data_IF_644329470272
#
_entry.id   IF_644329470272
#
_cell.length_a   1.000
_cell.length_b   1.000
_cell.length_c   1.000
_cell.angle_alpha   90.00
_cell.angle_beta   90.00
_cell.angle_gamma   90.00
#
_symmetry.space_group_name_H-M   'P 1'
#
loop_
_entity.id
_entity.type
_entity.pdbx_description
1 polymer ?
#
# COMPACT_ATOMS: atom_id res chain seq x y z
N UNK A 1 -9.33 31.33 71.56
CA UNK A 1 -8.53 31.22 70.48
C UNK A 1 -9.39 30.75 69.05
N UNK A 2 -9.98 31.88 68.77
CA UNK A 2 -9.70 33.21 67.56
C UNK A 2 -10.82 32.47 66.16
N UNK A 3 -12.12 33.07 66.15
CA UNK A 3 -12.75 33.20 64.94
C UNK A 3 -12.37 32.60 63.41
N UNK A 4 -13.51 31.97 62.94
CA UNK A 4 -13.50 31.30 61.20
C UNK A 4 -13.51 32.10 59.93
N UNK A 5 -12.91 31.71 59.47
CA UNK A 5 -12.55 32.68 57.45
C UNK A 5 -13.90 33.02 57.00
N UNK A 6 -13.79 33.91 56.35
CA UNK A 6 -14.31 34.87 55.40
C UNK A 6 -13.79 35.34 53.78
N UNK A 7 -14.62 34.74 53.18
CA UNK A 7 -14.50 34.62 51.48
C UNK A 7 -13.86 35.93 51.03
N UNK A 8 -12.90 35.89 49.58
CA UNK A 8 -12.88 36.85 49.66
C UNK A 8 -12.78 36.78 47.55
N UNK A 9 -13.77 37.63 47.31
CA UNK A 9 -14.15 37.17 45.92
C UNK A 9 -12.97 37.79 44.40
N UNK A 10 -13.16 37.75 43.10
CA UNK A 10 -12.07 37.71 42.09
C UNK A 10 -12.39 39.23 41.44
N UNK A 11 -10.92 39.35 40.86
CA UNK A 11 -10.92 41.03 40.63
C UNK A 11 -10.39 40.78 38.57
N UNK A 12 -10.73 41.24 38.46
CA UNK A 12 -11.09 41.25 36.72
C UNK A 12 -9.75 42.18 36.30
N UNK A 13 -9.53 42.38 35.44
CA UNK A 13 -8.30 43.13 34.24
C UNK A 13 -8.07 44.52 34.26
N UNK A 14 -7.36 45.25 33.63
CA UNK A 14 -7.36 45.98 32.89
C UNK A 14 -6.45 45.79 31.41
N UNK A 15 -7.37 46.18 30.45
CA UNK A 15 -6.51 46.99 29.21
C UNK A 15 -6.10 47.75 29.16
N UNK A 16 -4.71 48.65 28.53
CA UNK A 16 -4.49 49.53 28.06
C UNK A 16 -3.87 49.48 26.76
N UNK A 17 -3.98 50.60 26.02
CA UNK A 17 -3.97 50.57 24.51
C UNK A 17 -3.20 51.81 23.62
N UNK A 18 -2.64 51.90 22.83
CA UNK A 18 -2.42 53.00 21.57
C UNK A 18 -0.61 53.25 21.63
N UNK A 19 -0.47 52.90 20.74
CA UNK A 19 0.41 54.07 19.63
C UNK A 19 1.95 54.53 19.90
N UNK A 20 2.62 53.95 18.79
CA UNK A 20 3.25 54.63 17.62
C UNK A 20 4.70 54.22 17.13
N UNK A 21 5.10 53.99 15.87
CA UNK A 21 5.85 54.73 15.29
C UNK A 21 6.33 53.94 13.56
N UNK A 22 5.63 54.75 12.98
CA UNK A 22 6.43 54.05 11.15
C UNK A 22 7.88 54.69 10.88
N UNK A 23 8.42 53.43 10.32
CA UNK A 23 9.85 53.44 10.29
C UNK A 23 10.59 52.37 10.10
N UNK A 24 11.49 51.61 9.53
CA UNK A 24 11.63 51.96 8.16
C UNK A 24 12.17 50.53 7.46
N UNK A 25 12.36 50.29 6.67
CA UNK A 25 12.43 49.57 5.48
C UNK A 25 13.47 48.07 5.96
N UNK A 26 12.97 47.01 6.27
CA UNK A 26 13.98 45.50 5.76
C UNK A 26 12.98 44.80 5.06
N UNK A 27 13.74 44.61 3.28
CA UNK A 27 12.85 43.39 2.75
C UNK A 27 13.58 42.09 3.22
N UNK A 28 12.88 41.36 3.54
CA UNK A 28 12.63 39.59 4.02
C UNK A 28 11.38 39.04 2.85
N UNK A 29 12.26 38.96 2.01
CA UNK A 29 11.62 37.98 1.08
C UNK A 29 10.82 36.75 1.73
N UNK A 30 9.71 36.39 2.03
CA UNK A 30 8.69 35.05 2.67
C UNK A 30 9.10 34.09 1.52
N UNK A 31 10.26 32.81 1.66
CA UNK A 31 10.28 32.26 0.87
C UNK A 31 8.85 31.10 0.91
N UNK A 32 8.26 31.65 -0.26
CA UNK A 32 6.52 30.73 -0.27
C UNK A 32 7.17 29.30 -1.31
N UNK A 33 7.65 27.81 0.08
CA UNK A 33 8.36 27.07 -0.58
C UNK A 33 7.80 25.88 0.46
N UNK A 34 7.22 25.83 2.06
CA UNK A 34 7.31 24.79 2.50
C UNK A 34 5.72 24.19 2.84
N UNK A 35 4.65 24.51 1.78
CA UNK A 35 3.08 23.66 1.54
C UNK A 35 2.45 23.27 0.88
N UNK A 36 3.55 22.49 -0.19
CA UNK A 36 3.11 22.11 -1.17
C UNK A 36 2.72 20.62 -1.86
N UNK A 37 4.10 20.17 -0.73
CA UNK A 37 3.76 18.94 -0.76
C UNK A 37 3.59 17.67 0.39
N UNK A 38 2.19 17.42 0.69
CA UNK A 38 1.55 16.48 1.77
C UNK A 38 0.23 16.62 1.02
N UNK A 39 -0.23 17.20 -0.07
CA UNK A 39 -1.26 17.21 -0.64
C UNK A 39 -1.85 15.50 -1.60
N UNK A 40 -0.55 15.31 -1.95
CA UNK A 40 -0.34 14.18 -2.90
C UNK A 40 -0.81 12.68 -2.73
N UNK A 41 -0.68 12.36 -0.95
CA UNK A 41 -1.19 11.03 -0.70
C UNK A 41 -2.62 11.40 -0.40
N UNK A 42 -3.38 12.34 0.55
CA UNK A 42 -4.85 12.40 0.62
C UNK A 42 -5.14 12.90 -0.25
N UNK A 43 -5.27 13.05 -1.40
CA UNK A 43 -5.88 13.67 -2.82
C UNK A 43 -6.59 12.09 -3.39
N UNK A 44 -5.44 10.88 -3.56
CA UNK A 44 -5.99 9.68 -4.44
C UNK A 44 -7.49 9.36 -3.60
N UNK A 45 -7.74 9.29 -2.29
CA UNK A 45 -9.31 9.30 -1.35
C UNK A 45 -9.34 10.65 -1.04
N UNK A 46 -9.46 11.42 -1.20
CA UNK A 46 -10.55 12.86 -1.19
C UNK A 46 -11.64 12.97 -2.17
N UNK A 47 -11.43 12.30 -3.16
CA UNK A 47 -12.53 12.07 -4.20
C UNK A 47 -13.22 11.06 -4.36
N UNK A 48 -13.56 10.50 -3.20
CA UNK A 48 -14.02 9.18 -2.83
C UNK A 48 -15.12 8.93 -1.84
N UNK A 49 -15.62 10.33 -1.95
CA UNK A 49 -17.48 10.10 -1.03
C UNK A 49 -18.09 10.87 -1.79
N UNK A 50 -18.99 10.79 -2.04
CA UNK A 50 -20.52 10.61 -2.86
C UNK A 50 -20.41 10.23 -4.57
N UNK A 51 -20.80 9.43 -4.65
CA UNK A 51 -21.37 9.49 -6.00
C UNK A 51 -22.12 7.90 -6.10
N UNK A 52 -23.57 8.09 -6.21
CA UNK A 52 -24.45 7.43 -6.19
C UNK A 52 -24.82 7.33 -8.31
N UNK A 53 -24.76 5.99 -8.28
CA UNK A 53 -25.47 6.01 -9.60
C UNK A 53 -25.11 4.60 -10.79
N UNK A 54 -25.73 3.64 -10.96
CA UNK A 54 -25.07 2.22 -11.82
C UNK A 54 -25.11 3.04 -13.51
N UNK A 55 -24.09 3.26 -13.47
CA UNK A 55 -23.76 3.87 -15.05
C UNK A 55 -22.44 2.57 -15.50
N UNK A 56 -23.05 1.87 -16.22
CA UNK A 56 -21.53 0.76 -16.98
C UNK A 56 -20.48 1.55 -17.69
N UNK A 57 -19.62 2.42 -15.83
CA UNK A 57 -18.51 2.55 -17.27
C UNK A 57 -18.18 2.08 -18.18
N UNK A 58 -17.53 3.02 -19.04
CA UNK A 58 -17.07 2.17 -20.32
C UNK A 58 -15.60 1.47 -19.66
N UNK A 59 -15.25 0.57 -19.91
CA UNK A 59 -13.61 -0.19 -19.36
C UNK A 59 -12.91 0.61 -20.49
N UNK A 60 -11.79 1.23 -20.24
CA UNK A 60 -10.82 1.58 -21.01
C UNK A 60 -10.08 0.44 -22.27
N UNK A 61 -9.54 1.12 -23.10
CA UNK A 61 -9.03 -0.16 -23.87
C UNK A 61 -7.59 -0.13 -23.23
N UNK A 62 -7.85 -1.57 -22.60
CA UNK A 62 -6.70 -2.78 -22.01
C UNK A 62 -5.11 -2.35 -22.86
N UNK A 63 -4.35 -2.30 -22.34
CA UNK A 63 -2.92 -1.84 -22.70
C UNK A 63 -2.19 -3.51 -22.63
N UNK A 64 -2.21 -4.09 -21.87
CA UNK A 64 -1.55 -5.33 -21.83
C UNK A 64 -2.49 -6.31 -22.58
N UNK A 65 -2.84 -7.06 -24.01
CA UNK A 65 -3.71 -7.20 -24.29
C UNK A 65 -2.91 -8.93 -24.46
N UNK A 66 -1.83 -9.82 -24.14
CA UNK A 66 -1.32 -10.82 -23.68
C UNK A 66 0.24 -10.70 -22.97
N UNK A 67 -0.01 -11.62 -22.43
CA UNK A 67 1.01 -11.84 -21.26
C UNK A 67 2.45 -11.85 -21.56
N UNK A 68 2.54 -12.31 -23.05
CA UNK A 68 4.32 -12.27 -23.49
C UNK A 68 4.84 -11.24 -23.79
N UNK A 69 3.95 -10.01 -24.79
CA UNK A 69 3.96 -8.43 -25.34
C UNK A 69 4.60 -7.79 -23.91
N UNK A 70 5.77 -7.08 -24.59
CA UNK A 70 6.12 -5.95 -23.93
C UNK A 70 6.20 -4.49 -24.25
N UNK A 71 6.03 -3.53 -23.33
CA UNK A 71 4.94 -2.08 -23.74
C UNK A 71 6.06 -1.48 -23.37
N UNK A 72 6.80 -0.75 -23.77
CA UNK A 72 7.87 0.44 -23.23
C UNK A 72 6.75 1.48 -22.83
N UNK A 73 6.91 1.53 -21.55
CA UNK A 73 5.94 2.66 -21.33
C UNK A 73 6.96 3.72 -20.46
N UNK A 74 6.85 4.83 -20.89
CA UNK A 74 7.58 6.34 -20.43
C UNK A 74 7.24 6.69 -19.03
N UNK A 75 8.15 6.94 -18.12
CA UNK A 75 8.23 7.75 -16.77
C UNK A 75 7.30 8.84 -16.79
N UNK A 76 6.32 8.82 -16.30
CA UNK A 76 5.65 10.13 -16.52
C UNK A 76 5.91 11.40 -15.45
N UNK A 77 5.79 10.53 -13.81
CA UNK A 77 6.50 11.68 -12.80
C UNK A 77 6.64 10.65 -11.57
N UNK A 78 7.54 10.99 -10.85
CA UNK A 78 8.08 10.44 -9.98
C UNK A 78 8.14 11.42 -8.54
N UNK A 79 6.84 10.52 -6.97
CA UNK A 79 6.91 11.13 -5.95
C UNK A 79 7.81 10.47 -5.07
N UNK A 80 8.78 11.37 -4.41
CA UNK A 80 9.00 11.18 -3.06
C UNK A 80 7.79 10.61 -2.25
N UNK A 81 7.88 9.60 -1.65
CA UNK A 81 6.86 9.16 -0.28
C UNK A 81 8.04 9.27 0.64
N UNK A 82 8.59 8.60 0.79
CA UNK A 82 9.48 8.63 2.28
C UNK A 82 11.27 8.63 2.01
N UNK A 83 12.35 8.42 2.40
CA UNK A 83 13.63 8.40 2.76
C UNK A 83 14.32 7.42 1.30
N UNK A 84 13.04 5.80 1.55
CA UNK A 84 13.24 5.23 0.54
C UNK A 84 12.50 4.76 -0.28
N UNK A 85 11.30 5.12 -0.38
CA UNK A 85 10.20 4.69 -0.99
C UNK A 85 9.43 5.79 -2.27
N UNK A 86 9.46 5.35 -3.30
CA UNK A 86 8.91 6.39 -4.34
C UNK A 86 7.30 5.58 -4.57
N UNK A 87 6.71 6.49 -5.21
CA UNK A 87 5.64 5.96 -6.62
C UNK A 87 6.32 6.60 -7.78
N UNK A 88 6.21 5.82 -8.59
CA UNK A 88 6.30 6.13 -10.16
C UNK A 88 5.09 5.83 -11.10
N UNK A 89 5.13 6.90 -11.54
CA UNK A 89 3.73 6.80 -13.22
C UNK A 89 4.29 6.80 -14.01
N UNK A 90 3.75 5.52 -14.48
CA UNK A 90 4.15 5.40 -16.06
C UNK A 90 2.87 5.67 -17.07
N UNK A 91 3.04 6.49 -18.27
CA UNK A 91 1.95 7.13 -18.94
C UNK A 91 1.83 5.27 -20.15
N UNK A 92 -0.12 5.45 -19.70
CA UNK A 92 -0.66 4.71 -21.13
C UNK A 92 -0.41 4.95 -22.82
N UNK A 93 -0.71 4.07 -23.48
CA UNK A 93 -0.81 4.40 -25.11
C UNK A 93 -1.31 5.68 -25.17
N UNK A 94 -2.62 5.77 -24.50
CA UNK A 94 -3.84 7.10 -24.37
C UNK A 94 -4.42 7.12 -23.10
N UNK A 95 -4.75 8.55 -23.21
CA UNK A 95 -5.70 9.27 -21.84
C UNK A 95 -6.85 8.10 -21.79
N UNK A 96 -7.39 7.36 -22.83
CA UNK A 96 -8.71 5.99 -22.62
C UNK A 96 -7.92 4.77 -22.12
N UNK A 97 -6.95 4.81 -22.53
CA UNK A 97 -6.61 3.40 -21.66
C UNK A 97 -6.29 3.50 -20.27
N UNK A 98 -6.37 1.94 -19.63
CA UNK A 98 -6.10 1.03 -18.30
C UNK A 98 -5.06 0.84 -18.59
N UNK A 99 -4.47 0.19 -17.94
CA UNK A 99 -3.43 -1.04 -17.63
C UNK A 99 -3.87 -2.43 -18.44
N UNK A 100 -5.31 -3.16 -17.67
CA UNK A 100 -5.92 -4.13 -18.53
C UNK A 100 -5.02 -5.44 -17.24
N UNK A 101 -4.98 -5.03 -15.64
CA UNK A 101 -4.13 -5.86 -15.06
C UNK A 101 -5.39 -6.15 -14.01
N UNK A 102 -6.14 -7.51 -13.87
CA UNK A 102 -7.08 -8.74 -13.18
C UNK A 102 -6.41 -8.74 -11.78
N UNK A 103 -7.81 -8.07 -10.59
CA UNK A 103 -7.11 -7.55 -9.48
C UNK A 103 -6.90 -9.18 -8.76
N UNK A 104 -5.32 -9.10 -8.19
CA UNK A 104 -4.56 -10.07 -7.78
C UNK A 104 -3.31 -10.81 -8.98
N UNK A 105 -2.95 -9.82 -9.80
CA UNK A 105 -2.42 -9.95 -10.54
C UNK A 105 -1.09 -8.97 -10.82
N UNK A 106 -0.14 -8.92 -11.01
CA UNK A 106 1.28 -8.44 -10.61
C UNK A 106 1.85 -7.77 -12.95
N UNK A 107 2.40 -7.48 -13.12
CA UNK A 107 3.99 -6.99 -14.08
C UNK A 107 4.63 -7.32 -13.66
N UNK A 108 5.42 -8.03 -14.58
CA UNK A 108 7.22 -7.72 -14.75
C UNK A 108 7.68 -6.65 -15.34
N UNK A 109 8.43 -6.16 -15.06
CA UNK A 109 9.45 -4.73 -15.42
C UNK A 109 10.99 -5.44 -15.70
N UNK A 110 11.38 -5.18 -16.95
CA UNK A 110 12.34 -5.67 -17.74
C UNK A 110 13.16 -4.80 -18.02
N UNK A 111 14.37 -4.70 -17.90
CA UNK A 111 15.74 -3.93 -17.69
C UNK A 111 17.19 -4.35 -18.02
N UNK A 112 18.06 -3.85 -19.26
CA UNK A 112 19.30 -4.02 -18.71
C UNK A 112 19.94 -3.22 -17.79
N UNK A 113 21.03 -3.77 -16.62
CA UNK A 113 21.30 -3.29 -15.39
C UNK A 113 22.12 -3.57 -15.69
N UNK A 114 23.79 -2.79 -15.49
CA UNK A 114 24.66 -3.14 -16.14
C UNK A 114 25.09 -4.12 -17.09
N UNK A 115 24.77 -4.03 -18.19
CA UNK A 115 24.53 -4.93 -19.25
C UNK A 115 23.80 -6.24 -19.37
N UNK A 116 22.90 -6.96 -17.71
CA UNK A 116 22.34 -7.84 -17.23
C UNK A 116 20.82 -7.55 -17.48
N UNK A 117 20.04 -8.76 -17.89
CA UNK A 117 18.71 -8.63 -18.50
C UNK A 117 18.56 -8.99 -16.42
N UNK A 118 17.47 -8.19 -15.99
CA UNK A 118 16.78 -7.78 -14.71
C UNK A 118 15.49 -7.87 -14.94
N UNK A 119 14.61 -9.24 -14.35
CA UNK A 119 13.11 -8.97 -14.51
C UNK A 119 12.45 -8.90 -13.03
N UNK A 120 12.10 -8.31 -12.68
CA UNK A 120 11.11 -8.03 -11.29
C UNK A 120 9.24 -7.64 -11.49
N UNK A 121 8.72 -8.66 -10.54
CA UNK A 121 7.50 -8.73 -10.24
C UNK A 121 7.19 -7.07 -9.71
N UNK A 122 6.38 -6.60 -10.14
CA UNK A 122 5.56 -5.08 -9.17
C UNK A 122 3.87 -5.40 -9.10
N UNK A 123 3.11 -5.36 -7.95
CA UNK A 123 1.67 -4.93 -8.40
C UNK A 123 1.51 -3.48 -8.53
N UNK A 124 1.25 -2.79 -9.13
CA UNK A 124 0.52 -1.33 -9.21
C UNK A 124 -0.42 -1.05 -8.11
N UNK A 125 -0.38 -0.06 -7.61
CA UNK A 125 -1.45 0.18 -6.66
C UNK A 125 -2.66 1.75 -7.37
N UNK A 126 -2.26 1.79 -8.51
CA UNK A 126 -3.70 2.63 -9.53
C UNK A 126 -4.31 0.92 -10.26
N UNK A 127 -5.70 1.04 -10.21
CA UNK A 127 -6.63 0.17 -11.02
C UNK A 127 -7.02 0.53 -12.33
N UNK A 128 -7.74 -0.40 -12.90
CA UNK A 128 -8.73 -0.05 -14.46
C UNK A 128 -9.80 0.74 -14.05
N UNK A 129 -10.29 0.63 -12.77
CA UNK A 129 -11.70 0.67 -12.44
C UNK A 129 -11.60 2.54 -12.37
N UNK A 130 -10.92 3.07 -12.13
CA UNK A 130 -10.24 4.62 -11.09
C UNK A 130 -9.25 5.20 -12.62
N UNK A 131 -8.55 4.59 -12.54
CA UNK A 131 -6.96 5.48 -13.45
C UNK A 131 -7.24 5.04 -14.96
N UNK A 132 -7.32 6.21 -15.76
CA UNK A 132 -7.03 5.78 -17.13
C UNK A 132 -5.71 6.97 -17.63
N UNK A 133 -4.90 6.29 -18.28
CA UNK A 133 -3.85 6.78 -18.91
C UNK A 133 -2.17 6.79 -18.10
N UNK A 134 -2.55 6.26 -16.79
CA UNK A 134 -1.48 6.16 -16.31
C UNK A 134 -1.56 4.97 -15.29
N UNK A 135 -0.14 4.22 -15.22
CA UNK A 135 -0.14 2.92 -14.19
C UNK A 135 0.87 3.36 -13.22
N UNK A 136 0.50 3.49 -11.91
CA UNK A 136 1.31 3.79 -10.68
C UNK A 136 1.95 2.64 -9.94
N UNK A 137 3.21 2.73 -9.61
CA UNK A 137 3.75 1.56 -8.61
C UNK A 137 4.60 2.03 -7.51
N UNK A 138 4.09 1.86 -6.18
CA UNK A 138 4.81 1.62 -5.83
C UNK A 138 6.28 1.19 -4.83
N UNK A 139 7.46 1.57 -4.45
CA UNK A 139 8.43 1.17 -4.90
C UNK A 139 9.35 1.56 -4.10
N UNK A 140 9.82 0.42 -3.04
CA UNK A 140 10.73 1.05 -1.94
C UNK A 140 12.16 0.44 -2.95
N UNK A 141 12.93 1.63 -2.65
CA UNK A 141 14.47 1.70 -3.27
C UNK A 141 15.51 1.16 -2.38
N UNK A 142 16.02 -0.03 -2.72
CA UNK A 142 17.19 -0.26 -1.58
C UNK A 142 18.38 0.23 -2.26
N UNK A 143 18.97 1.49 -1.68
CA UNK A 143 19.99 1.84 -1.74
C UNK A 143 21.48 0.91 -1.64
N UNK A 144 22.47 0.84 -2.39
CA UNK A 144 23.33 0.49 -1.88
C UNK A 144 24.30 1.01 -0.70
N UNK A 145 25.19 0.02 0.26
CA UNK A 145 25.80 0.81 1.21
C UNK A 145 24.67 1.24 2.54
N UNK A 146 23.59 0.78 2.60
CA UNK A 146 22.44 0.88 3.59
C UNK A 146 22.04 -0.44 4.38
N UNK A 147 22.58 -1.59 3.63
CA UNK A 147 22.22 -2.77 4.33
C UNK A 147 24.11 -3.69 4.24
N UNK A 148 24.51 -4.15 5.17
CA UNK A 148 25.84 -5.33 5.14
C UNK A 148 25.75 -6.28 4.81
N UNK A 149 24.64 -7.03 4.79
CA UNK A 149 24.51 -7.94 4.07
C UNK A 149 24.04 -8.19 2.08
N UNK A 150 23.84 -7.12 1.94
CA UNK A 150 23.66 -6.15 0.59
C UNK A 150 24.06 -5.25 0.06
N UNK A 151 25.16 -4.80 -0.05
CA UNK A 151 26.15 -3.80 -0.30
C UNK A 151 25.37 -3.46 -1.14
N UNK A 152 25.53 -4.14 -2.49
CA UNK A 152 25.12 -3.65 -3.63
C UNK A 152 23.75 -2.71 -4.03
N UNK A 153 22.81 -3.21 -2.76
CA UNK A 153 21.32 -3.00 -3.05
C UNK A 153 20.45 -3.49 -3.94
N UNK A 154 19.60 -3.12 -4.19
CA UNK A 154 18.53 -3.61 -5.41
C UNK A 154 19.01 -2.99 -6.71
N UNK A 155 19.13 -4.18 -7.66
CA UNK A 155 19.22 -3.44 -9.23
C UNK A 155 18.42 -2.82 -10.06
N UNK A 156 16.64 -3.65 -9.87
CA UNK A 156 15.68 -2.38 -10.18
C UNK A 156 15.36 -1.63 -9.59
N UNK A 157 15.47 -1.33 -8.44
CA UNK A 157 14.64 -0.71 -7.70
C UNK A 157 15.82 0.63 -7.99
N UNK A 158 17.02 0.59 -7.74
CA UNK A 158 17.90 1.89 -8.29
C UNK A 158 18.07 2.29 -9.24
N UNK A 159 17.51 0.95 -10.57
CA UNK A 159 17.74 1.68 -11.80
C UNK A 159 16.30 2.49 -12.39
N UNK A 160 15.30 2.05 -11.28
CA UNK A 160 13.65 3.23 -11.22
C UNK A 160 14.04 4.38 -10.85
N UNK A 161 14.98 4.47 -9.39
CA UNK A 161 15.13 5.75 -8.66
C UNK A 161 16.59 6.50 -9.93
N UNK A 162 17.01 5.96 -10.80
CA UNK A 162 18.15 6.56 -11.79
C UNK A 162 16.92 7.32 -13.24
N UNK A 163 15.95 6.52 -13.25
CA UNK A 163 15.47 7.09 -14.61
C UNK A 163 14.56 8.54 -14.80
N UNK A 164 15.06 8.93 -15.48
CA UNK A 164 14.31 10.28 -15.77
C UNK A 164 13.31 10.43 -16.66
N UNK A 165 12.83 11.57 -16.44
CA UNK A 165 10.97 11.93 -16.70
C UNK A 165 11.31 11.49 -18.40
N UNK A 166 10.39 10.75 -18.72
CA UNK A 166 10.28 10.42 -20.32
C UNK A 166 11.00 9.01 -20.63
N UNK A 167 12.00 8.73 -19.50
CA UNK A 167 12.88 7.14 -19.63
C UNK A 167 11.86 6.11 -20.11
N UNK A 168 12.04 5.12 -20.86
CA UNK A 168 11.05 3.78 -20.70
C UNK A 168 11.70 2.66 -20.07
N UNK A 169 10.57 1.85 -19.98
CA UNK A 169 10.41 0.80 -18.91
C UNK A 169 9.77 -0.21 -19.80
N UNK A 170 10.42 -1.69 -19.90
CA UNK A 170 9.62 -2.51 -20.65
C UNK A 170 8.55 -3.23 -19.83
N UNK A 171 7.49 -3.24 -19.64
CA UNK A 171 6.24 -3.47 -18.74
C UNK A 171 5.54 -4.99 -19.58
N UNK A 172 5.75 -5.68 -19.17
CA UNK A 172 4.74 -7.45 -20.03
C UNK A 172 3.93 -7.38 -18.37
N UNK A 173 2.77 -8.31 -18.61
CA UNK A 173 1.73 -8.69 -18.20
C UNK A 173 0.42 -9.06 -18.65
N UNK A 174 -0.84 -9.32 -17.92
CA UNK A 174 -0.66 -9.83 -16.34
C UNK A 174 0.26 -10.80 -16.30
N UNK A 175 0.59 -11.08 -15.00
CA UNK A 175 1.33 -12.11 -14.15
C UNK A 175 0.41 -12.34 -12.98
N UNK A 176 0.63 -14.13 -12.57
CA UNK A 176 0.26 -14.49 -11.36
C UNK A 176 -0.73 -15.61 -10.99
N UNK A 177 -0.99 -16.53 -10.36
CA UNK A 177 -1.72 -17.47 -10.21
C UNK A 177 -3.15 -17.10 -9.71
N UNK A 178 -3.53 -15.97 -8.85
CA UNK A 178 -4.48 -15.71 -8.28
C UNK A 178 -5.22 -14.29 -9.05
N UNK A 179 -6.61 -14.43 -9.17
CA UNK A 179 -7.25 -13.51 -9.50
C UNK A 179 -8.67 -13.14 -8.26
N UNK A 180 -8.95 -12.03 -8.27
CA UNK A 180 -10.39 -11.56 -7.04
C UNK A 180 -11.53 -11.34 -8.07
N UNK A 181 -12.29 -11.90 -8.01
CA UNK A 181 -13.15 -11.82 -9.37
C UNK A 181 -14.62 -11.28 -8.58
N UNK A 182 -14.26 -10.85 -7.62
CA UNK A 182 -15.20 -10.03 -6.59
C UNK A 182 -16.21 -11.04 -5.54
N UNK A 183 -16.79 -10.47 -4.29
CA UNK A 183 -17.68 -10.50 -3.75
C UNK A 183 -17.04 -12.26 -3.48
N UNK A 184 -16.04 -12.29 -2.59
CA UNK A 184 -15.37 -13.11 -2.15
C UNK A 184 -14.65 -14.61 -2.85
N UNK A 185 -14.62 -14.29 -4.23
CA UNK A 185 -14.33 -15.12 -5.08
C UNK A 185 -13.41 -15.11 -5.40
N UNK A 186 -12.02 -15.97 -5.14
CA UNK A 186 -10.72 -16.16 -6.05
C UNK A 186 -10.62 -17.23 -6.65
N UNK A 187 -10.18 -16.76 -8.35
CA UNK A 187 -9.71 -17.96 -9.03
C UNK A 187 -8.39 -18.27 -8.83
N UNK A 188 -8.53 -19.29 -8.67
CA UNK A 188 -6.43 -19.60 -8.57
C UNK A 188 -6.54 -20.84 -9.61
N UNK A 189 -5.00 -20.65 -10.11
CA UNK A 189 -4.27 -21.33 -10.49
C UNK A 189 -3.42 -22.20 -10.41
N UNK A 190 -3.70 -23.87 -9.79
CA UNK A 190 -2.46 -24.49 -9.46
C UNK A 190 -1.21 -24.33 -9.89
N UNK A 191 -0.79 -24.27 -11.46
CA UNK A 191 0.25 -23.96 -12.22
C UNK A 191 -0.17 -23.13 -13.17
N UNK A 192 1.28 -23.11 -14.28
CA UNK A 192 0.73 -22.26 -15.53
C UNK A 192 -0.24 -22.86 -16.37
N UNK A 193 -0.32 -24.32 -16.78
CA UNK A 193 -0.79 -25.35 -17.39
C UNK A 193 -1.98 -25.66 -17.29
N UNK A 194 -2.63 -25.25 -15.84
CA UNK A 194 -3.67 -25.98 -15.36
C UNK A 194 -5.34 -24.54 -15.40
N UNK A 195 -6.44 -24.59 -15.18
CA UNK A 195 -7.25 -24.07 -15.43
C UNK A 195 -7.58 -23.26 -14.20
N UNK A 196 -7.85 -22.53 -13.67
CA UNK A 196 -8.13 -21.81 -12.61
C UNK A 196 -9.23 -22.02 -12.07
N UNK A 197 -9.25 -22.86 -10.50
CA UNK A 197 -10.42 -23.22 -9.65
C UNK A 197 -11.02 -22.46 -9.05
N UNK A 198 -12.09 -21.96 -9.05
CA UNK A 198 -12.65 -20.75 -8.21
C UNK A 198 -13.24 -21.35 -7.20
N UNK A 199 -13.05 -20.63 -5.76
CA UNK A 199 -13.12 -20.79 -4.43
C UNK A 199 -13.88 -19.19 -3.83
N UNK A 200 -15.51 -19.32 -3.49
CA UNK A 200 -15.73 -18.51 -2.51
C UNK A 200 -15.13 -18.68 -1.14
N UNK A 201 -15.22 -17.18 -0.69
CA UNK A 201 -14.78 -17.48 0.98
C UNK A 201 -14.93 -16.00 1.45
N UNK A 202 -15.53 -16.14 2.66
CA UNK A 202 -16.18 -15.17 4.04
C UNK A 202 -15.59 -13.81 3.88
N UNK A 203 -14.12 -14.70 4.60
CA UNK A 203 -12.71 -14.14 5.19
C UNK A 203 -11.54 -14.38 4.36
N UNK A 204 -10.92 -13.05 4.42
CA UNK A 204 -9.57 -12.82 3.93
C UNK A 204 -8.62 -12.52 5.32
N UNK A 205 -7.50 -13.18 5.59
CA UNK A 205 -6.75 -12.92 6.53
C UNK A 205 -5.43 -12.60 5.93
N UNK A 206 -4.59 -11.49 5.86
CA UNK A 206 -3.59 -10.85 4.98
C UNK A 206 -2.04 -10.95 5.22
N UNK A 207 -1.13 -11.37 5.76
CA UNK A 207 0.05 -11.34 5.99
C UNK A 207 0.63 -10.85 5.32
N UNK A 208 1.44 -9.28 5.40
CA UNK A 208 2.37 -8.51 4.20
C UNK A 208 4.10 -8.71 5.17
N UNK A 209 4.74 -8.26 4.55
CA UNK A 209 5.74 -7.78 4.51
C UNK A 209 6.46 -6.97 3.61
N UNK A 210 6.72 -5.48 4.69
CA UNK A 210 7.65 -4.75 3.84
C UNK A 210 6.54 -4.47 1.81
N UNK A 211 7.10 -4.42 0.91
CA UNK A 211 6.39 -4.06 -0.49
C UNK A 211 5.25 -5.15 -0.88
N UNK A 212 5.69 -6.43 0.20
CA UNK A 212 4.41 -7.36 -0.04
C UNK A 212 2.92 -6.56 0.27
N UNK A 213 3.11 -5.46 0.96
CA UNK A 213 1.62 -5.09 0.90
C UNK A 213 0.82 -4.55 -0.20
N UNK A 214 1.89 -4.27 -1.75
CA UNK A 214 1.23 -4.27 -2.70
C UNK A 214 -0.03 -5.11 -3.28
N UNK A 215 0.23 -6.20 -3.59
CA UNK A 215 -0.65 -7.08 -4.14
C UNK A 215 -2.22 -7.15 -2.44
N UNK A 216 -2.21 -6.93 -1.65
CA UNK A 216 -3.02 -6.80 -0.44
C UNK A 216 -3.92 -5.66 -0.83
N UNK A 217 -3.42 -4.43 -0.80
CA UNK A 217 -3.98 -3.20 -1.43
C UNK A 217 -4.29 -3.34 -2.21
N UNK A 218 -4.54 -3.71 -3.61
CA UNK A 218 -4.98 -4.54 -4.72
C UNK A 218 -6.77 -4.64 -4.20
N UNK A 219 -6.62 -5.98 -3.01
CA UNK A 219 -7.57 -6.80 -3.21
C UNK A 219 -8.20 -5.44 -1.79
N UNK A 220 -8.00 -5.32 -1.45
CA UNK A 220 -8.25 -4.22 -0.31
C UNK A 220 -9.12 -3.22 -0.33
N UNK A 221 -8.65 -2.58 -2.19
CA UNK A 221 -9.45 -1.61 -2.95
C UNK A 221 -10.89 -1.68 -3.75
N UNK A 222 -10.28 -3.53 -4.20
CA UNK A 222 -11.57 -3.93 -4.46
C UNK A 222 -13.34 -4.39 -3.93
N UNK A 223 -12.54 -4.86 -3.11
CA UNK A 223 -12.91 -5.70 -1.78
C UNK A 223 -14.02 -4.09 -1.23
N UNK A 224 -13.03 -2.98 -0.95
CA UNK A 224 -14.07 -2.00 0.08
C UNK A 224 -14.78 -1.23 -1.07
N UNK A 225 -14.64 -1.27 -2.19
CA UNK A 225 -14.97 -0.41 -3.44
C UNK A 225 -16.32 -0.85 -3.73
N UNK A 226 -16.48 -1.87 -3.46
CA UNK A 226 -17.76 -2.45 -4.18
C UNK A 226 -18.86 -2.78 -2.54
N UNK A 227 -19.86 -1.76 -2.66
CA UNK A 227 -20.56 -2.12 -1.11
C UNK A 227 -21.34 -3.49 -0.92
N UNK A 228 -21.69 -4.09 -2.44
CA UNK A 228 -22.18 -5.41 -1.92
C UNK A 228 -21.56 -6.43 -1.98
N UNK A 229 -19.76 -6.24 -1.62
CA UNK A 229 -18.79 -6.94 -1.66
C UNK A 229 -18.61 -7.46 0.05
N UNK A 230 -19.52 -8.31 0.97
CA UNK A 230 -19.33 -8.85 2.49
C UNK A 230 -18.19 -9.16 2.68
N UNK A 231 -17.09 -9.50 1.74
CA UNK A 231 -16.10 -10.25 2.36
C UNK A 231 -14.92 -9.38 3.44
N UNK A 232 -14.90 -10.12 4.51
CA UNK A 232 -14.47 -9.04 5.45
C UNK A 232 -12.60 -9.66 5.37
N UNK A 233 -12.06 -8.41 5.97
CA UNK A 233 -10.54 -8.09 5.77
C UNK A 233 -9.62 -8.04 6.85
N UNK A 234 -9.13 -8.70 7.66
CA UNK A 234 -7.94 -8.32 8.26
C UNK A 234 -6.37 -8.54 7.73
N UNK A 235 -5.82 -7.58 8.00
CA UNK A 235 -4.42 -7.50 7.67
C UNK A 235 -3.20 -7.70 8.67
N UNK A 236 -2.05 -8.59 8.53
CA UNK A 236 -1.41 -8.07 9.39
C UNK A 236 -0.14 -7.77 8.78
N UNK A 237 0.19 -6.45 9.32
CA UNK A 237 1.38 -6.23 8.48
C UNK A 237 3.05 -6.19 8.89
N UNK A 238 3.39 -6.42 8.40
CA UNK A 238 4.73 -6.26 9.56
C UNK A 238 6.22 -5.64 8.56
N UNK A 239 6.61 -5.06 9.13
CA UNK A 239 7.86 -3.92 8.48
C UNK A 239 9.01 -3.64 9.54
N UNK A 240 9.79 -3.29 8.98
CA UNK A 240 11.10 -3.06 10.21
C UNK A 240 11.27 -2.24 11.25
N UNK A 241 10.48 -1.01 10.45
CA UNK A 241 10.84 0.25 11.87
C UNK A 241 9.20 0.51 11.49
N UNK A 242 8.58 1.27 12.26
CA UNK A 242 7.44 2.46 11.98
C UNK A 242 7.27 3.24 10.68
N UNK A 243 9.18 3.73 10.30
CA UNK A 243 9.15 4.54 9.47
C UNK A 243 9.08 3.77 7.81
N UNK A 244 9.29 2.35 8.20
CA UNK A 244 9.52 1.74 7.16
C UNK A 244 7.81 1.20 6.81
N UNK A 245 6.47 1.75 7.22
CA UNK A 245 5.47 1.47 7.17
C UNK A 245 4.62 1.85 5.78
N UNK A 246 4.39 1.46 4.82
CA UNK A 246 4.28 1.49 3.24
C UNK A 246 2.30 2.05 3.24
N UNK A 247 2.27 3.17 3.21
CA UNK A 247 0.81 3.39 2.84
C UNK A 247 0.08 3.49 4.65
N UNK A 248 0.45 3.99 5.23
CA UNK A 248 0.25 3.62 6.69
C UNK A 248 -0.90 4.37 6.55
N UNK A 249 -0.92 5.77 7.06
CA UNK A 249 -2.19 6.53 6.78
C UNK A 249 -3.39 6.37 6.01
N UNK A 250 -2.75 5.72 5.05
CA UNK A 250 -4.19 5.27 4.24
C UNK A 250 -5.14 4.07 4.86
N UNK A 251 -4.00 2.84 5.55
CA UNK A 251 -4.67 1.87 5.72
C UNK A 251 -4.94 1.90 7.28
N UNK A 252 -4.56 2.99 8.04
CA UNK A 252 -5.74 3.48 8.77
C UNK A 252 -6.78 3.74 9.17
N UNK A 253 -6.74 5.27 8.26
CA UNK A 253 -8.14 5.79 7.25
C UNK A 253 -8.92 4.87 6.88
N UNK A 254 -8.89 3.45 5.98
CA UNK A 254 -9.47 2.86 5.50
C UNK A 254 -10.29 1.96 6.82
N UNK A 255 -9.85 1.32 7.88
CA UNK A 255 -9.90 0.98 8.97
C UNK A 255 -10.89 1.61 9.78
N UNK A 256 -10.65 3.00 9.73
CA UNK A 256 -11.66 4.04 10.73
C UNK A 256 -13.04 4.26 9.45
N UNK A 257 -12.55 4.43 8.19
CA UNK A 257 -13.88 3.71 7.25
C UNK A 257 -14.70 3.10 7.33
N UNK A 258 -14.14 1.84 7.26
CA UNK A 258 -14.69 0.42 6.55
C UNK A 258 -14.38 -0.54 8.02
N UNK A 259 -14.37 -0.26 8.99
CA UNK A 259 -14.21 -1.13 10.67
C UNK A 259 -15.02 -2.59 10.58
N UNK A 260 -16.32 -2.14 9.89
CA UNK A 260 -17.21 -3.10 10.03
C UNK A 260 -16.92 -4.57 8.97
N UNK A 261 -15.74 -4.16 8.34
CA UNK A 261 -14.99 -5.16 7.08
C UNK A 261 -13.42 -4.85 6.95
N UNK A 262 -12.79 -4.03 7.27
CA UNK A 262 -11.52 -4.35 7.36
C UNK A 262 -10.66 -3.87 9.01
N UNK A 263 -9.95 -5.01 9.01
CA UNK A 263 -8.83 -4.30 10.29
C UNK A 263 -7.50 -4.81 9.97
N UNK A 264 -6.95 -3.76 10.28
CA UNK A 264 -5.46 -3.48 10.32
C UNK A 264 -4.41 -3.74 11.69
N UNK A 265 -3.35 -4.89 11.44
CA UNK A 265 -2.70 -5.01 12.97
C UNK A 265 -1.25 -4.50 12.22
N UNK A 266 -0.18 -4.03 13.16
CA UNK A 266 0.84 -3.94 12.42
C UNK A 266 2.17 -4.54 13.29
N UNK A 267 2.97 -4.95 13.07
CA UNK A 267 4.41 -5.58 13.55
C UNK A 267 5.66 -4.79 13.18
N UNK A 268 6.71 -4.54 14.05
CA UNK A 268 7.62 -4.15 13.59
C UNK A 268 8.74 -4.65 14.30
N UNK A 269 9.99 -5.07 13.43
CA UNK A 269 11.31 -5.62 14.27
C UNK A 269 12.39 -4.88 15.67
N UNK A 270 11.63 -3.07 15.34
CA UNK A 270 12.43 -2.23 15.67
C UNK A 270 11.59 -1.15 15.88
N UNK A 271 10.41 -1.57 16.89
CA UNK A 271 9.67 -0.06 17.85
C UNK A 271 10.23 0.91 17.82
N UNK A 272 9.47 2.28 18.32
CA UNK A 272 9.89 3.67 18.75
C UNK A 272 9.67 3.13 20.26
N UNK A 273 9.75 3.94 20.87
CA UNK A 273 9.50 3.65 22.65
C UNK A 273 7.53 3.51 22.73
N UNK A 274 6.68 4.69 22.06
CA UNK A 274 5.31 4.71 21.78
C UNK A 274 5.16 3.83 20.70
N UNK A 275 4.78 2.57 21.30
CA UNK A 275 4.13 1.74 20.07
C UNK A 275 3.21 1.00 20.53
N UNK A 276 1.78 1.07 19.85
CA UNK A 276 1.01 0.33 20.24
C UNK A 276 0.45 -0.76 19.54
N UNK A 277 1.59 -1.58 18.97
CA UNK A 277 1.06 -2.48 18.32
C UNK A 277 1.98 -3.40 18.40
N UNK A 278 2.09 -4.86 18.01
CA UNK A 278 2.74 -5.72 18.04
C UNK A 278 4.02 -5.50 17.70
N UNK A 279 5.48 -6.61 18.47
CA UNK A 279 6.59 -5.98 17.92
C UNK A 279 7.41 -7.52 17.91
N UNK A 280 8.49 -7.53 16.59
CA UNK A 280 9.24 -8.61 16.23
C UNK A 280 8.38 -9.49 14.88
N UNK A 281 8.89 -10.70 14.75
CA UNK A 281 8.56 -11.13 13.67
C UNK A 281 7.18 -11.43 13.53
N UNK A 282 6.43 -12.19 12.68
CA UNK A 282 5.09 -12.90 12.53
C UNK A 282 4.84 -13.99 13.55
N UNK A 283 4.45 -14.10 14.21
CA UNK A 283 4.12 -15.20 15.52
C UNK A 283 2.69 -15.60 15.37
N UNK A 284 2.77 -17.05 16.13
CA UNK A 284 1.42 -17.63 16.73
C UNK A 284 0.39 -16.75 17.15
N UNK A 285 0.69 -15.95 18.16
CA UNK A 285 0.07 -15.48 19.04
C UNK A 285 -0.99 -14.43 18.39
N UNK A 286 0.22 -13.69 17.78
CA UNK A 286 0.04 -12.74 16.22
C UNK A 286 -1.07 -13.07 15.61
N UNK A 287 -1.04 -14.44 14.87
CA UNK A 287 -1.85 -14.87 13.94
C UNK A 287 -2.71 -15.38 14.46
N UNK A 288 -2.93 -16.27 15.56
CA UNK A 288 -4.08 -16.10 16.49
C UNK A 288 -5.27 -15.11 16.60
N UNK A 289 -4.36 -13.57 17.19
CA UNK A 289 -5.49 -12.37 17.92
C UNK A 289 -5.67 -11.64 16.26
N UNK A 290 -4.93 -11.91 15.04
CA UNK A 290 -5.60 -10.22 14.70
C UNK A 290 -5.82 -11.34 13.10
N UNK A 291 -6.25 -12.45 12.69
CA UNK A 291 -6.44 -13.09 11.68
C UNK A 291 -7.40 -13.92 12.13
N UNK A 292 -8.78 -14.54 11.02
CA UNK A 292 -9.78 -14.94 11.33
C UNK A 292 -9.71 -16.59 11.69
N UNK A 293 -10.17 -16.81 12.44
CA UNK A 293 -9.82 -18.41 12.96
C UNK A 293 -9.81 -19.14 11.57
N UNK A 294 -8.80 -20.29 11.27
CA UNK A 294 -9.30 -21.36 10.34
C UNK A 294 -10.56 -21.73 10.04
N UNK A 295 -10.58 -22.08 8.96
CA UNK A 295 -12.15 -22.45 8.30
C UNK A 295 -12.56 -22.59 6.95
N UNK A 296 -13.43 -23.21 6.53
CA UNK A 296 -13.05 -23.07 5.14
C UNK A 296 -13.66 -22.31 4.30
N UNK A 297 -13.85 -21.47 4.49
CA UNK A 297 -14.47 -20.35 4.18
C UNK A 297 -13.76 -18.99 4.45
N UNK A 298 -12.58 -19.09 4.92
CA UNK A 298 -11.48 -18.52 5.13
C UNK A 298 -10.12 -18.71 4.36
N UNK A 299 -9.59 -17.75 3.62
CA UNK A 299 -8.29 -17.56 2.80
C UNK A 299 -7.32 -16.82 3.79
N UNK A 300 -6.27 -17.37 3.67
CA UNK A 300 -4.98 -16.69 4.33
C UNK A 300 -4.30 -16.39 2.80
N UNK A 301 -3.93 -15.25 2.24
CA UNK A 301 -3.25 -14.46 2.09
C UNK A 301 -1.99 -13.87 1.90
N UNK A 302 -0.67 -14.32 1.56
CA UNK A 302 0.43 -13.41 1.80
C UNK A 302 1.20 -13.21 0.67
N UNK A 303 2.02 -12.23 1.14
CA UNK A 303 3.36 -11.69 0.26
C UNK A 303 4.09 -11.45 1.14
N UNK A 304 5.97 -11.40 0.69
CA UNK A 304 7.22 -10.57 1.84
C UNK A 304 7.92 -11.88 1.39
N UNK A 305 8.80 -10.97 2.05
CA UNK A 305 10.54 -11.91 1.88
C UNK A 305 10.47 -13.70 1.84
N UNK A 306 11.18 -14.24 1.41
CA UNK A 306 10.86 -16.04 1.91
C UNK A 306 11.37 -16.21 2.77
N UNK A 307 11.96 -15.59 3.69
CA UNK A 307 12.20 -15.75 4.81
C UNK A 307 11.26 -15.85 5.77
N UNK A 308 10.45 -14.80 5.48
CA UNK A 308 9.50 -14.63 6.33
C UNK A 308 8.22 -15.51 6.37
N UNK A 309 8.17 -16.06 5.15
CA UNK A 309 6.75 -16.84 4.30
C UNK A 309 7.24 -18.66 5.05
N UNK A 310 8.60 -18.87 4.94
CA UNK A 310 9.32 -20.04 5.24
C UNK A 310 9.33 -20.07 6.49
N UNK A 311 9.84 -19.52 7.74
CA UNK A 311 10.28 -19.50 8.91
C UNK A 311 8.80 -18.72 9.86
N UNK A 312 8.08 -17.66 9.24
CA UNK A 312 7.59 -16.91 9.88
C UNK A 312 5.63 -17.23 9.87
N UNK A 313 5.63 -17.20 9.16
CA UNK A 313 4.41 -16.99 7.79
C UNK A 313 3.50 -18.70 8.48
N UNK A 314 4.38 -19.53 7.34
CA UNK A 314 4.13 -20.97 7.36
C UNK A 314 3.81 -21.87 8.35
N UNK A 315 4.89 -22.02 9.75
CA UNK A 315 5.32 -22.68 10.46
C UNK A 315 4.04 -22.00 11.47
N UNK A 316 3.82 -21.26 11.64
CA UNK A 316 2.78 -20.76 12.73
C UNK A 316 1.23 -20.52 12.10
N UNK A 317 1.46 -20.76 10.88
CA UNK A 317 -0.13 -21.18 10.56
C UNK A 317 -0.26 -22.89 10.83
N UNK A 318 0.60 -23.72 10.52
CA UNK A 318 0.62 -25.05 10.54
C UNK A 318 0.15 -25.09 12.03
N UNK A 319 0.84 -24.43 12.95
CA UNK A 319 0.73 -24.73 14.56
C UNK A 319 -0.76 -24.31 14.78
N UNK A 320 -1.56 -23.36 14.28
CA UNK A 320 -2.51 -23.18 14.09
C UNK A 320 -3.56 -23.68 13.62
N UNK A 321 -3.59 -24.70 12.64
CA UNK A 321 -4.11 -25.70 12.07
C UNK A 321 -5.17 -24.91 10.37
N UNK A 322 -4.38 -23.90 10.09
CA UNK A 322 -4.78 -23.20 9.08
C UNK A 322 -4.32 -24.54 7.82
N UNK A 323 -5.72 -25.13 6.83
CA UNK A 323 -5.24 -25.99 5.89
C UNK A 323 -4.68 -25.38 4.64
N UNK A 324 -3.67 -26.24 4.11
CA UNK A 324 -2.54 -25.49 3.44
C UNK A 324 -3.28 -24.90 2.01
N UNK A 325 -4.00 -25.79 1.79
CA UNK A 325 -4.95 -25.43 -0.12
C UNK A 325 -6.01 -23.91 0.38
N UNK A 326 -5.60 -23.46 1.53
CA UNK A 326 -6.44 -22.19 2.33
C UNK A 326 -5.53 -21.25 2.16
N UNK A 327 -4.21 -21.01 1.65
CA UNK A 327 -3.57 -20.24 1.99
C UNK A 327 -2.60 -20.20 0.16
N UNK A 328 -2.30 -18.63 0.25
CA UNK A 328 -2.20 -18.74 -1.00
C UNK A 328 -0.75 -17.52 -0.94
N UNK A 329 0.14 -17.83 -1.85
CA UNK A 329 0.96 -16.53 -2.25
C UNK A 329 1.23 -16.16 -2.90
N UNK A 330 1.64 -14.67 -3.28
CA UNK A 330 2.16 -14.18 -4.38
C UNK A 330 3.21 -13.98 -4.72
#
# INVERSE_FOLDING_TARGET
MSSPPTAVQPLQAPRKVLSSLMGEGSSIALPLTAAVLVVSALYFFYKKGCGCGGAKKSKGTPTLVDENTKYALPLAEKFIISHDTRKFRFKLPSNSHVLGLPTGKHVNLSAKVDGKLVVRSYTPVSSDDEDKGYVDLMIKVYFKNTNERFPEGGKMSQHLESMKIGDTIDFRGPSGKIVYEGKGTLAVRPDNKSPAKKRHFKRFGMIAGGTGITPMLQIIAAVLRDREDATQLTLLFANQTEEDILCREELDKLEEEHGDRFKVWYTVDRPPEKWSYSKGFIDDKMIAAHLPSPADDTAILMCGPPPMLNFACTPNLDKLSYAPDLRFTF
#
